data_IF_588022043790
#
_entry.id   IF_588022043790
#
_cell.length_a   1.000
_cell.length_b   1.000
_cell.length_c   1.000
_cell.angle_alpha   90.00
_cell.angle_beta   90.00
_cell.angle_gamma   90.00
#
_symmetry.space_group_name_H-M   'P 1'
#
loop_
_entity.id
_entity.type
_entity.pdbx_description
1 polymer ?
#
# COMPACT_ATOMS: atom_id res chain seq x y z
N UNK A 1 -8.44 2.15 -19.33
CA UNK A 1 -7.01 1.13 -19.50
C UNK A 1 -7.98 -0.25 -19.23
N UNK A 2 -7.17 -1.15 -19.24
CA UNK A 2 -7.44 -2.15 -19.02
C UNK A 2 -6.63 -3.17 -17.83
N UNK A 3 -7.04 -4.43 -16.99
CA UNK A 3 -6.42 -4.42 -15.55
C UNK A 3 -5.65 -6.13 -16.20
N UNK A 4 -4.65 -5.72 -16.62
CA UNK A 4 -4.02 -6.48 -17.02
C UNK A 4 -3.19 -7.35 -15.83
N UNK A 5 -3.44 -6.70 -14.70
CA UNK A 5 -2.93 -7.12 -13.64
C UNK A 5 -4.12 -8.37 -13.07
N UNK A 6 -4.78 -7.84 -12.79
CA UNK A 6 -6.40 -8.64 -12.12
C UNK A 6 -6.92 -9.90 -13.03
N UNK A 7 -6.43 -9.46 -14.19
CA UNK A 7 -6.43 -10.61 -15.34
C UNK A 7 -5.42 -11.76 -15.67
N UNK A 8 -3.90 -11.26 -15.60
CA UNK A 8 -3.00 -12.25 -15.74
C UNK A 8 -2.66 -13.32 -14.39
N UNK A 9 -3.51 -12.53 -13.17
CA UNK A 9 -3.24 -13.40 -11.86
C UNK A 9 -3.96 -14.93 -11.84
N UNK A 10 -5.27 -14.46 -12.84
CA UNK A 10 -5.92 -15.75 -12.95
C UNK A 10 -5.22 -17.05 -13.48
N UNK A 11 -4.28 -16.79 -14.29
CA UNK A 11 -3.54 -17.65 -15.12
C UNK A 11 -1.86 -18.17 -14.87
N UNK A 12 -1.02 -17.18 -14.35
CA UNK A 12 -0.36 -17.32 -13.63
C UNK A 12 0.28 -17.72 -11.95
N UNK A 13 0.69 -18.46 -11.65
CA UNK A 13 1.45 -18.55 -10.29
C UNK A 13 2.73 -17.27 -9.89
N UNK A 14 2.67 -16.80 -8.81
CA UNK A 14 3.67 -16.02 -8.55
C UNK A 14 4.74 -16.66 -7.49
N UNK A 15 5.89 -16.39 -8.04
CA UNK A 15 7.24 -16.75 -8.14
C UNK A 15 7.44 -15.79 -6.13
N UNK A 16 7.47 -16.79 -5.43
CA UNK A 16 8.03 -16.43 -3.78
C UNK A 16 9.62 -15.88 -3.63
N UNK A 17 10.15 -15.02 -3.81
CA UNK A 17 11.42 -14.47 -3.52
C UNK A 17 12.02 -13.71 -4.70
N UNK A 18 11.25 -14.15 -5.93
CA UNK A 18 11.73 -13.34 -7.55
C UNK A 18 12.89 -13.03 -7.35
N UNK A 19 13.20 -11.90 -6.75
CA UNK A 19 13.98 -10.82 -6.24
C UNK A 19 15.60 -11.67 -6.23
N UNK A 20 15.64 -12.74 -5.93
CA UNK A 20 16.82 -13.89 -5.06
C UNK A 20 17.58 -14.38 -6.35
N UNK A 21 16.38 -14.64 -7.22
CA UNK A 21 16.63 -15.50 -8.54
C UNK A 21 17.62 -14.87 -9.47
N UNK A 22 18.43 -14.52 -10.38
CA UNK A 22 19.07 -13.71 -11.59
C UNK A 22 19.23 -14.92 -12.16
N UNK A 23 18.80 -15.70 -12.71
CA UNK A 23 18.76 -16.47 -13.84
C UNK A 23 17.52 -17.38 -13.93
N UNK A 24 16.91 -16.89 -15.07
CA UNK A 24 15.83 -17.38 -15.68
C UNK A 24 15.47 -18.39 -16.94
N UNK A 25 15.54 -19.54 -16.98
CA UNK A 25 15.33 -20.21 -18.12
C UNK A 25 14.39 -20.87 -18.71
N UNK A 26 13.55 -20.56 -19.80
CA UNK A 26 11.84 -21.12 -19.82
C UNK A 26 11.67 -22.14 -20.46
N UNK A 27 11.05 -22.90 -20.52
CA UNK A 27 11.06 -24.23 -21.43
C UNK A 27 10.56 -23.49 -22.37
N UNK A 28 10.16 -24.52 -23.40
CA UNK A 28 10.03 -24.50 -24.64
C UNK A 28 8.22 -24.41 -24.77
N UNK A 29 7.84 -25.20 -23.78
CA UNK A 29 6.19 -25.41 -23.58
C UNK A 29 5.57 -23.95 -22.76
N UNK A 30 6.78 -23.15 -22.40
CA UNK A 30 5.71 -22.28 -21.38
C UNK A 30 5.21 -22.41 -19.94
N UNK A 31 5.47 -23.64 -19.89
CA UNK A 31 4.54 -24.29 -18.54
C UNK A 31 5.31 -24.09 -17.06
N UNK A 32 6.71 -23.83 -17.34
CA UNK A 32 7.77 -24.24 -16.46
C UNK A 32 8.67 -23.13 -16.48
N UNK A 33 9.07 -22.10 -15.47
CA UNK A 33 10.44 -21.71 -15.83
C UNK A 33 11.40 -22.06 -14.78
N UNK A 34 12.65 -22.50 -14.90
CA UNK A 34 13.72 -22.74 -13.81
C UNK A 34 14.32 -21.27 -13.59
N UNK A 35 14.59 -21.05 -12.28
CA UNK A 35 15.87 -20.24 -11.90
C UNK A 35 16.44 -20.55 -10.87
N UNK A 36 17.80 -19.74 -10.68
CA UNK A 36 19.01 -19.50 -9.84
C UNK A 36 19.49 -18.50 -9.39
N UNK A 37 19.64 -18.97 -8.33
CA UNK A 37 20.40 -17.55 -7.70
C UNK A 37 21.64 -16.92 -7.98
N UNK A 38 22.77 -18.09 -8.63
CA UNK A 38 23.61 -17.77 -9.28
C UNK A 38 24.27 -18.46 -10.41
N UNK A 39 25.35 -18.30 -10.96
CA UNK A 39 25.59 -19.17 -11.87
C UNK A 39 25.77 -20.88 -12.01
N UNK A 40 26.17 -20.95 -10.54
CA UNK A 40 26.70 -22.54 -9.74
C UNK A 40 25.71 -22.86 -8.91
N UNK A 41 24.71 -22.11 -8.69
CA UNK A 41 23.81 -22.64 -8.11
C UNK A 41 22.77 -23.60 -8.33
N UNK A 42 21.92 -24.61 -7.74
CA UNK A 42 21.52 -25.68 -8.13
C UNK A 42 19.96 -24.77 -8.76
N UNK A 43 19.06 -25.48 -9.49
CA UNK A 43 18.05 -25.15 -11.07
C UNK A 43 17.17 -25.65 -9.79
N UNK A 44 16.35 -24.15 -9.40
CA UNK A 44 14.82 -24.33 -8.51
C UNK A 44 13.71 -24.16 -10.00
N UNK A 45 12.84 -25.50 -10.00
CA UNK A 45 11.99 -25.24 -11.25
C UNK A 45 10.75 -25.10 -10.54
N UNK A 46 10.39 -23.90 -11.25
CA UNK A 46 8.78 -22.82 -10.81
C UNK A 46 7.34 -23.34 -11.80
N UNK A 47 6.44 -23.74 -11.49
CA UNK A 47 5.14 -24.24 -12.49
C UNK A 47 4.85 -22.81 -12.37
N UNK A 48 4.59 -22.31 -13.59
CA UNK A 48 3.83 -20.80 -14.32
C UNK A 48 2.88 -21.15 -14.23
N UNK A 49 1.83 -21.30 -15.35
CA UNK A 49 0.68 -21.64 -15.62
C UNK A 49 -0.20 -22.71 -14.14
N UNK A 50 -1.27 -22.15 -14.17
CA UNK A 50 -2.30 -22.02 -13.66
C UNK A 50 -3.74 -23.16 -14.30
N UNK A 51 -3.44 -22.56 -15.74
CA UNK A 51 -5.10 -22.44 -16.43
C UNK A 51 -4.12 -22.38 -17.85
N UNK A 52 -4.43 -22.70 -18.88
CA UNK A 52 -4.37 -22.53 -20.12
C UNK A 52 -4.61 -21.34 -20.39
N UNK A 53 -4.70 -19.92 -21.09
CA UNK A 53 -5.02 -18.48 -21.63
C UNK A 53 -5.35 -18.74 -23.35
N UNK A 54 -6.60 -18.92 -23.30
CA UNK A 54 -7.03 -18.50 -25.05
C UNK A 54 -6.82 -17.45 -25.44
N UNK A 55 -5.67 -17.27 -26.64
CA UNK A 55 -5.81 -16.42 -27.53
C UNK A 55 -6.19 -15.36 -27.52
N UNK A 56 -7.86 -15.62 -27.43
CA UNK A 56 -8.96 -14.29 -27.71
C UNK A 56 -9.38 -14.04 -26.41
N UNK A 57 -8.72 -13.91 -25.24
CA UNK A 57 -9.21 -13.43 -23.72
C UNK A 57 -8.57 -12.05 -23.60
N UNK A 58 -9.88 -11.12 -22.90
CA UNK A 58 -8.78 -9.62 -22.88
C UNK A 58 -9.39 -9.58 -21.35
N UNK A 59 -8.40 -8.61 -20.75
CA UNK A 59 -8.80 -7.99 -19.58
C UNK A 59 -10.02 -7.04 -19.28
N UNK A 60 -10.69 -7.17 -18.30
CA UNK A 60 -11.79 -5.93 -18.19
C UNK A 60 -10.94 -4.91 -18.18
N UNK A 61 -12.16 -3.48 -19.16
CA UNK A 61 -11.52 -2.30 -18.95
C UNK A 61 -11.90 -1.58 -17.76
N UNK A 62 -11.06 -1.12 -17.21
CA UNK A 62 -10.57 -0.15 -15.56
C UNK A 62 -11.55 1.42 -16.80
N UNK A 63 -11.99 1.42 -15.81
CA UNK A 63 -13.11 3.02 -16.13
C UNK A 63 -12.06 4.43 -15.08
N UNK A 64 -10.70 5.15 -15.28
CA UNK A 64 -10.29 5.65 -14.60
C UNK A 64 -11.79 6.67 -13.59
N UNK A 65 -11.32 7.02 -12.21
CA UNK A 65 -12.09 7.70 -11.48
C UNK A 65 -11.93 9.02 -11.78
N UNK A 66 -13.52 9.49 -12.28
CA UNK A 66 -13.48 10.72 -12.60
C UNK A 66 -12.87 12.13 -12.02
N UNK A 67 -12.46 13.74 -12.36
CA UNK A 67 -11.85 14.29 -11.59
C UNK A 67 -12.95 14.63 -10.00
N UNK A 68 -12.50 14.51 -9.06
CA UNK A 68 -13.27 15.21 -7.40
C UNK A 68 -13.89 16.35 -7.80
N UNK A 69 -14.74 16.83 -6.99
CA UNK A 69 -15.35 18.25 -7.03
C UNK A 69 -13.95 19.11 -6.47
N UNK A 70 -13.61 18.67 -5.57
CA UNK A 70 -12.27 19.86 -5.81
C UNK A 70 -11.40 20.36 -6.65
N UNK A 71 -10.88 18.70 -7.11
CA UNK A 71 -10.23 19.02 -8.72
C UNK A 71 -10.67 19.60 -9.73
N UNK A 72 -12.04 19.57 -9.87
CA UNK A 72 -13.00 20.19 -11.07
C UNK A 72 -12.86 21.76 -10.28
N UNK A 73 -13.08 22.17 -9.17
CA UNK A 73 -13.26 23.90 -8.87
C UNK A 73 -11.94 24.41 -9.37
N UNK A 74 -10.86 23.62 -8.60
CA UNK A 74 -9.19 23.96 -8.70
C UNK A 74 -8.82 23.94 -10.10
N UNK A 75 -9.11 23.14 -11.40
CA UNK A 75 -8.85 23.41 -12.29
C UNK A 75 -9.76 24.82 -12.99
N UNK A 76 -11.22 25.19 -12.40
CA UNK A 76 -11.93 26.33 -12.90
C UNK A 76 -11.11 27.44 -12.32
N UNK A 77 -10.62 27.69 -10.81
CA UNK A 77 -10.42 28.85 -9.86
C UNK A 77 -8.91 29.58 -10.57
N UNK A 78 -7.82 28.27 -10.36
CA UNK A 78 -6.45 28.61 -10.40
C UNK A 78 -5.69 28.29 -12.05
N UNK A 79 -6.56 27.32 -12.11
CA UNK A 79 -6.18 26.62 -13.65
C UNK A 79 -6.17 27.57 -14.92
N UNK A 80 -7.59 27.84 -15.21
CA UNK A 80 -8.48 28.24 -16.17
C UNK A 80 -7.95 29.61 -16.46
N UNK A 81 -7.32 30.56 -16.34
CA UNK A 81 -6.72 31.94 -16.52
C UNK A 81 -5.16 31.33 -17.35
N UNK A 82 -4.91 30.39 -17.13
CA UNK A 82 -3.69 29.89 -17.90
C UNK A 82 -4.19 28.97 -18.95
N UNK A 83 -5.23 28.90 -19.68
CA UNK A 83 -6.12 28.23 -20.63
C UNK A 83 -6.12 29.39 -21.62
N UNK A 84 -5.66 28.80 -22.72
CA UNK A 84 -6.42 30.02 -24.25
C UNK A 84 -7.70 30.02 -23.74
N UNK A 85 -8.08 31.31 -24.35
CA UNK A 85 -9.79 31.62 -24.68
C UNK A 85 -10.26 30.48 -25.66
N UNK A 86 -10.08 29.89 -26.50
CA UNK A 86 -10.75 28.81 -27.43
C UNK A 86 -10.85 27.63 -26.73
N UNK A 87 -10.23 27.24 -25.96
CA UNK A 87 -10.15 25.65 -25.02
C UNK A 87 -10.56 25.81 -23.68
N UNK A 88 -10.99 27.18 -23.01
CA UNK A 88 -11.25 27.16 -21.16
C UNK A 88 -12.47 26.32 -21.46
N UNK A 89 -12.97 26.05 -21.95
CA UNK A 89 -14.47 25.64 -21.56
C UNK A 89 -14.31 23.87 -21.90
N UNK A 90 -13.67 23.48 -22.78
CA UNK A 90 -12.96 22.13 -22.93
C UNK A 90 -12.31 21.91 -21.90
N UNK A 91 -11.53 22.64 -21.45
CA UNK A 91 -10.42 22.43 -20.54
C UNK A 91 -10.31 22.09 -19.14
N UNK A 92 -11.27 23.23 -18.25
CA UNK A 92 -11.60 23.92 -17.23
C UNK A 92 -12.81 24.57 -17.31
N UNK A 93 -13.79 23.49 -17.38
CA UNK A 93 -15.17 23.95 -17.25
C UNK A 93 -16.03 24.19 -16.55
N UNK A 94 -17.09 25.14 -16.32
CA UNK A 94 -17.81 25.28 -14.76
C UNK A 94 -17.73 24.34 -14.15
N UNK A 95 -17.49 23.74 -12.84
CA UNK A 95 -18.06 22.61 -12.44
C UNK A 95 -19.76 22.55 -12.08
N UNK A 96 -20.19 21.11 -12.23
CA UNK A 96 -21.47 20.73 -11.59
C UNK A 96 -22.16 20.79 -10.72
N UNK A 97 -20.92 20.46 -9.68
CA UNK A 97 -21.18 20.68 -8.29
C UNK A 97 -20.53 21.55 -6.94
N UNK A 98 -21.58 22.01 -6.29
CA UNK A 98 -21.32 22.89 -5.51
C UNK A 98 -19.68 22.96 -5.05
N UNK A 99 -19.39 24.51 -5.12
CA UNK A 99 -18.21 24.82 -4.48
C UNK A 99 -17.69 24.05 -3.43
N UNK A 100 -16.73 23.37 -3.03
CA UNK A 100 -15.92 22.91 -1.75
C UNK A 100 -15.56 23.77 -0.63
N UNK A 101 -16.34 23.76 0.61
CA UNK A 101 -15.99 24.89 1.12
C UNK A 101 -14.50 24.66 1.41
N UNK A 102 -13.90 26.02 1.66
CA UNK A 102 -12.49 26.67 1.61
C UNK A 102 -12.11 26.40 3.09
N UNK A 103 -11.62 25.01 3.71
CA UNK A 103 -11.10 25.42 5.33
C UNK A 103 -10.10 26.04 5.66
N UNK A 104 -10.74 27.29 5.66
CA UNK A 104 -9.93 28.01 6.57
C UNK A 104 -9.31 28.29 7.81
N UNK A 105 -8.03 27.90 7.51
CA UNK A 105 -7.34 27.58 9.15
C UNK A 105 -7.33 29.04 9.49
N UNK A 106 -7.52 28.84 10.83
CA UNK A 106 -7.34 30.14 11.49
C UNK A 106 -5.66 30.47 11.71
N UNK A 107 -5.55 31.76 10.85
CA UNK A 107 -4.31 32.46 11.19
C UNK A 107 -5.53 33.23 11.47
N UNK A 108 -5.08 33.42 13.13
CA UNK A 108 -5.63 34.44 14.40
C UNK A 108 -4.23 34.86 14.75
N UNK A 109 -3.56 35.68 14.39
CA UNK A 109 -2.47 36.30 14.46
C UNK A 109 -3.38 38.10 14.95
N UNK A 110 -3.72 38.22 15.96
CA UNK A 110 -4.00 39.36 16.60
C UNK A 110 -3.83 39.66 18.02
N UNK A 111 -2.55 40.17 17.82
CA UNK A 111 -2.19 40.95 19.10
C UNK A 111 -2.82 41.98 19.65
N UNK A 112 -3.45 41.92 21.48
CA UNK A 112 -3.25 43.23 21.81
C UNK A 112 -4.25 43.00 23.23
N UNK A 113 -3.19 42.65 24.13
CA UNK A 113 -3.64 43.55 25.78
C UNK A 113 -4.27 42.90 26.71
N UNK A 114 -3.91 42.97 27.69
CA UNK A 114 -3.93 42.53 29.40
C UNK A 114 -5.73 43.19 29.79
N UNK A 115 -5.85 42.59 30.92
CA UNK A 115 -6.97 42.35 31.88
C UNK A 115 -6.49 41.37 33.03
N UNK A 116 -6.21 41.79 33.96
CA UNK A 116 -6.19 41.59 35.38
C UNK A 116 -7.56 41.06 35.76
N UNK A 117 -8.09 39.62 36.40
CA UNK A 117 -8.90 39.65 37.63
C UNK A 117 -9.37 37.84 37.83
N UNK A 118 -8.70 37.76 38.85
CA UNK A 118 -9.02 36.78 39.67
C UNK A 118 -10.38 36.13 39.94
N UNK A 119 -10.83 35.05 39.87
CA UNK A 119 -11.13 34.09 41.11
C UNK A 119 -12.21 32.64 41.11
N UNK A 120 -11.38 31.41 40.94
CA UNK A 120 -12.55 30.47 41.81
C UNK A 120 -13.14 29.58 40.86
N UNK A 121 -13.49 28.58 41.54
CA UNK A 121 -13.38 27.32 41.16
C UNK A 121 -14.67 26.22 40.57
N UNK A 122 -15.17 25.93 39.43
CA UNK A 122 -16.21 24.43 39.43
C UNK A 122 -15.41 23.05 38.61
N UNK A 123 -15.92 22.25 38.85
CA UNK A 123 -15.18 20.49 38.08
C UNK A 123 -16.71 20.22 37.33
N UNK A 124 -16.28 19.33 36.36
CA UNK A 124 -16.95 18.46 36.16
C UNK A 124 -16.13 17.55 35.33
N UNK A 125 -15.97 16.32 36.20
CA UNK A 125 -15.31 14.96 35.18
C UNK A 125 -16.41 14.55 34.11
N UNK A 126 -14.89 14.25 33.03
CA UNK A 126 -15.78 12.58 32.36
C UNK A 126 -14.82 12.11 31.89
N UNK A 127 -14.16 11.08 32.76
CA UNK A 127 -13.88 9.63 32.44
C UNK A 127 -13.47 9.34 31.33
N UNK A 128 -11.75 9.17 31.08
CA UNK A 128 -11.21 8.95 30.28
C UNK A 128 -10.90 7.30 30.68
N UNK A 129 -11.56 6.15 29.94
CA UNK A 129 -11.12 5.07 30.59
C UNK A 129 -9.83 4.48 29.27
N UNK A 130 -8.75 3.93 30.51
CA UNK A 130 -7.41 3.66 29.76
C UNK A 130 -7.66 2.07 29.77
N UNK A 131 -7.44 1.84 28.39
CA UNK A 131 -7.43 0.29 28.21
C UNK A 131 -5.36 -0.32 28.81
N UNK A 132 -5.10 -1.41 29.16
CA UNK A 132 -4.24 -1.79 29.19
C UNK A 132 -2.65 -1.95 29.13
N UNK A 133 -1.81 -1.60 30.91
CA UNK A 133 -0.52 -0.95 31.22
C UNK A 133 -0.60 -2.83 30.94
N UNK A 134 0.67 -3.60 30.00
CA UNK A 134 1.33 -4.70 30.40
C UNK A 134 2.60 -4.10 30.34
N UNK A 135 3.32 -4.08 31.73
CA UNK A 135 4.94 -4.22 31.60
C UNK A 135 5.63 -5.52 32.51
N UNK A 136 6.39 -5.70 32.56
CA UNK A 136 7.71 -5.99 33.45
C UNK A 136 6.97 -7.91 33.57
N UNK A 137 7.84 -8.98 33.22
CA UNK A 137 9.59 -8.93 32.92
C UNK A 137 10.22 -9.22 34.50
N UNK A 138 11.18 -10.93 34.20
CA UNK A 138 11.70 -11.50 34.77
C UNK A 138 12.19 -12.70 35.36
N UNK A 139 13.22 -13.34 34.78
CA UNK A 139 14.51 -14.29 35.39
C UNK A 139 13.74 -15.77 36.07
N UNK A 140 14.53 -16.68 35.58
CA UNK A 140 16.17 -17.05 35.39
C UNK A 140 16.57 -18.08 35.71
N UNK A 141 17.07 -18.92 34.48
CA UNK A 141 18.08 -19.68 34.69
C UNK A 141 17.92 -21.78 35.34
N UNK A 142 18.78 -21.86 34.32
CA UNK A 142 19.34 -23.41 34.62
C UNK A 142 19.14 -24.85 34.21
N UNK A 143 20.10 -25.55 33.77
CA UNK A 143 20.22 -27.30 34.27
C UNK A 143 20.52 -27.72 32.14
N UNK A 144 21.05 -28.00 31.72
CA UNK A 144 22.29 -29.10 32.00
C UNK A 144 22.50 -31.00 32.10
N UNK A 145 22.59 -31.44 31.30
CA UNK A 145 22.73 -32.90 31.26
C UNK A 145 22.52 -33.49 29.72
N UNK A 146 23.42 -33.85 29.36
CA UNK A 146 24.47 -34.90 29.03
C UNK A 146 24.25 -36.22 29.04
N UNK A 147 24.29 -37.38 27.78
CA UNK A 147 24.83 -38.57 27.49
C UNK A 147 24.64 -38.82 25.92
N UNK A 148 25.55 -38.99 25.04
CA UNK A 148 26.50 -40.38 24.94
C UNK A 148 25.74 -41.39 24.85
N UNK A 149 26.12 -42.11 24.03
CA UNK A 149 26.06 -43.62 23.55
C UNK A 149 25.50 -43.71 21.47
N UNK A 150 26.77 -44.23 20.74
CA UNK A 150 27.73 -45.36 20.35
C UNK A 150 26.62 -46.27 19.58
N UNK A 151 26.55 -46.63 18.30
CA UNK A 151 26.04 -48.14 17.89
C UNK A 151 26.46 -47.93 16.46
N UNK A 152 27.15 -48.63 16.30
CA UNK A 152 27.95 -48.95 14.49
C UNK A 152 28.08 -50.30 15.02
N UNK A 153 27.64 -50.88 13.73
CA UNK A 153 27.76 -52.43 13.30
C UNK A 153 27.26 -52.65 12.17
N UNK A 154 27.01 -53.01 10.85
CA UNK A 154 27.95 -54.19 10.12
C UNK A 154 27.83 -55.62 10.89
N UNK A 155 27.00 -56.08 10.30
CA UNK A 155 26.66 -56.83 8.97
C UNK A 155 25.83 -57.09 8.30
#
# INVERSE_FOLDING_TARGET
MYDWASFLDNFFRKIKGIKKYHHFEFDPSNTYVICKEFCDSDPVKHEMLIISIDNDSFPNTLSPPGLTPERKWYLFNEIRCFVSDEHKDKVAPIPDCSEPRKNVGREGDDDDDANLGEAGPSKRKQQKQSIGRGSRGKGTSRGKGRGKGKGKAID
#
